data_IF_873531394630
#
_entry.id   IF_873531394630
#
_cell.length_a   1.000
_cell.length_b   1.000
_cell.length_c   1.000
_cell.angle_alpha   90.00
_cell.angle_beta   90.00
_cell.angle_gamma   90.00
#
_symmetry.space_group_name_H-M   'P 1'
#
loop_
_entity.id
_entity.type
_entity.pdbx_description
1 polymer ?
#
# COMPACT_ATOMS: atom_id res chain seq x y z
N UNK A 1 11.88 -24.21 8.85
CA UNK A 1 11.00 -24.62 9.65
C UNK A 1 10.30 -23.33 10.54
N UNK A 2 9.54 -22.70 9.61
CA UNK A 2 8.95 -21.41 10.38
C UNK A 2 7.55 -21.67 10.54
N UNK A 3 7.55 -22.83 11.89
CA UNK A 3 6.29 -23.00 12.51
C UNK A 3 5.69 -21.98 12.97
N UNK A 4 4.35 -21.59 12.83
CA UNK A 4 3.60 -20.73 13.13
C UNK A 4 3.33 -20.82 14.92
N UNK A 5 3.82 -22.39 15.60
CA UNK A 5 4.38 -21.98 16.92
C UNK A 5 5.36 -20.94 17.73
N UNK A 6 6.08 -20.50 17.01
CA UNK A 6 7.10 -20.08 17.51
C UNK A 6 5.96 -18.37 17.91
N UNK A 7 5.41 -18.15 17.23
CA UNK A 7 4.74 -16.45 17.09
C UNK A 7 3.45 -16.59 18.44
N UNK A 8 2.97 -17.64 17.67
CA UNK A 8 1.82 -17.63 18.87
C UNK A 8 1.83 -18.12 20.47
N UNK A 9 2.91 -18.54 20.71
CA UNK A 9 3.57 -18.96 21.97
C UNK A 9 3.91 -17.70 22.56
N UNK A 10 5.06 -17.15 21.96
CA UNK A 10 5.47 -15.83 22.81
C UNK A 10 4.75 -14.55 22.95
N UNK A 11 3.35 -14.39 22.03
CA UNK A 11 2.02 -13.41 22.14
C UNK A 11 1.01 -14.27 23.51
N UNK A 12 1.18 -15.40 23.65
CA UNK A 12 -0.06 -15.69 24.57
C UNK A 12 -1.01 -16.00 23.82
N UNK A 13 -1.27 -16.50 22.49
CA UNK A 13 -2.19 -16.53 21.61
C UNK A 13 -2.47 -17.77 21.18
N UNK A 14 -3.77 -18.31 21.65
CA UNK A 14 -4.20 -20.02 21.58
C UNK A 14 -3.67 -20.18 20.20
N UNK A 15 -3.41 -21.08 19.79
CA UNK A 15 -2.94 -21.67 18.28
C UNK A 15 -3.98 -22.06 17.72
N UNK A 16 -5.39 -22.53 18.12
CA UNK A 16 -6.33 -22.77 17.74
C UNK A 16 -7.04 -21.63 17.10
N UNK A 17 -6.23 -20.20 17.32
CA UNK A 17 -6.70 -19.28 16.97
C UNK A 17 -6.08 -18.44 15.71
N UNK A 18 -5.24 -19.28 15.25
CA UNK A 18 -3.65 -18.93 14.24
C UNK A 18 -4.28 -20.10 13.43
N UNK A 19 -4.54 -19.39 11.77
CA UNK A 19 -4.36 -20.38 10.58
C UNK A 19 -3.18 -19.96 9.80
N UNK A 20 -2.20 -20.53 9.59
CA UNK A 20 -1.00 -20.57 8.58
C UNK A 20 -1.63 -20.98 7.03
N UNK A 21 -1.67 -20.34 5.68
CA UNK A 21 -1.98 -20.82 4.80
C UNK A 21 -0.48 -20.58 3.85
N UNK A 22 -0.40 -22.13 3.49
CA UNK A 22 1.06 -22.15 2.92
C UNK A 22 0.79 -21.02 1.48
N UNK A 23 1.43 -21.29 0.64
CA UNK A 23 1.85 -20.80 -0.73
C UNK A 23 0.76 -20.94 -1.54
N UNK A 24 -0.26 -20.60 -1.89
CA UNK A 24 -0.94 -20.83 -2.97
C UNK A 24 -1.11 -20.06 -4.43
N UNK A 25 -1.63 -20.29 -5.47
CA UNK A 25 -1.76 -20.11 -6.86
C UNK A 25 -2.59 -18.69 -7.03
N UNK A 26 -2.40 -17.75 -7.41
CA UNK A 26 -2.73 -16.55 -7.43
C UNK A 26 -4.35 -16.72 -7.31
N UNK A 27 -5.31 -17.13 -8.14
CA UNK A 27 -6.86 -17.50 -7.43
C UNK A 27 -7.20 -17.70 -6.52
N UNK A 28 -6.67 -18.67 -5.77
CA UNK A 28 -6.66 -18.96 -4.25
C UNK A 28 -6.62 -17.83 -3.34
N UNK A 29 -4.98 -17.51 -3.29
CA UNK A 29 -4.49 -16.50 -2.70
C UNK A 29 -6.25 -14.96 -2.80
N UNK A 30 -6.37 -14.92 -4.34
CA UNK A 30 -7.56 -13.64 -4.04
C UNK A 30 -8.71 -14.22 -3.43
N UNK A 31 -9.27 -15.67 -3.27
CA UNK A 31 -10.20 -15.99 -2.99
C UNK A 31 -10.23 -15.87 -1.36
N UNK A 32 -9.08 -15.69 -0.43
CA UNK A 32 -8.21 -15.73 0.65
C UNK A 32 -9.05 -14.11 1.38
N UNK A 33 -9.54 -13.39 0.17
CA UNK A 33 -9.53 -11.88 0.53
C UNK A 33 -10.79 -12.13 1.37
N UNK A 34 -11.52 -12.75 0.42
CA UNK A 34 -13.53 -13.30 1.07
C UNK A 34 -13.19 -13.86 2.41
N UNK A 35 -12.55 -14.52 3.34
CA UNK A 35 -12.29 -15.58 4.44
C UNK A 35 -11.91 -14.36 5.47
N UNK A 36 -11.26 -13.39 5.25
CA UNK A 36 -10.36 -12.22 5.87
C UNK A 36 -11.61 -10.77 6.57
N UNK A 37 -12.15 -10.16 7.00
CA UNK A 37 -12.69 -9.04 7.55
C UNK A 37 -11.40 -7.74 7.53
N UNK A 38 -10.72 -7.88 7.77
CA UNK A 38 -9.33 -6.68 7.82
C UNK A 38 -7.71 -7.01 7.38
N UNK A 39 -6.94 -6.56 6.73
CA UNK A 39 -5.98 -7.25 6.00
C UNK A 39 -4.88 -6.13 7.18
N UNK A 40 -4.10 -6.56 7.88
CA UNK A 40 -2.99 -6.21 8.79
C UNK A 40 -2.00 -5.82 8.11
N UNK A 41 -1.31 -4.70 7.79
CA UNK A 41 0.03 -4.54 7.00
C UNK A 41 0.99 -4.94 7.81
N UNK A 42 2.41 -5.45 7.23
CA UNK A 42 3.59 -5.71 8.17
C UNK A 42 4.35 -4.31 7.90
N UNK A 43 5.14 -4.20 9.57
CA UNK A 43 6.13 -3.55 9.33
C UNK A 43 7.46 -4.07 9.58
N UNK A 44 8.83 -3.44 9.62
CA UNK A 44 9.02 -2.02 8.64
C UNK A 44 8.11 -2.61 6.80
N UNK A 45 8.86 -3.44 6.42
CA UNK A 45 8.31 -3.78 4.91
C UNK A 45 6.67 -3.64 4.39
N UNK A 46 6.66 -2.88 4.47
CA UNK A 46 5.04 -2.76 3.99
C UNK A 46 4.62 -3.62 2.64
N UNK A 47 3.28 -4.01 2.63
CA UNK A 47 2.91 -4.31 1.38
C UNK A 47 2.96 -4.01 0.43
N UNK A 48 3.04 -3.96 -1.05
CA UNK A 48 2.58 -3.53 -2.29
C UNK A 48 1.20 -3.93 -3.06
N UNK A 49 1.90 -5.12 -4.13
CA UNK A 49 1.03 -6.14 -4.91
C UNK A 49 0.15 -6.72 -3.98
N UNK A 50 0.53 -7.31 -2.77
CA UNK A 50 -0.73 -7.49 -1.79
C UNK A 50 -1.66 -6.76 -1.26
N UNK A 51 -1.38 -5.36 -1.27
CA UNK A 51 -1.97 -4.59 -0.87
C UNK A 51 -3.28 -3.96 -1.97
N UNK A 52 -2.33 -4.03 -3.07
CA UNK A 52 -3.73 -4.29 -4.20
C UNK A 52 -4.79 -4.99 -4.28
N UNK A 53 -3.99 -6.20 -4.52
CA UNK A 53 -5.35 -7.51 -4.32
C UNK A 53 -6.58 -7.30 -3.58
N UNK A 54 -5.68 -6.56 -1.99
CA UNK A 54 -6.65 -7.12 -0.96
C UNK A 54 -8.03 -5.93 -1.14
N UNK A 55 -7.44 -4.79 -1.32
CA UNK A 55 -8.04 -3.52 -1.98
C UNK A 55 -9.10 -4.11 -2.99
N UNK A 56 -8.71 -4.86 -3.95
CA UNK A 56 -9.37 -5.49 -5.55
C UNK A 56 -10.32 -6.15 -5.10
N UNK A 57 -9.79 -7.23 -3.79
CA UNK A 57 -11.18 -8.12 -3.10
C UNK A 57 -12.47 -7.28 -2.34
N UNK A 58 -12.45 -6.01 -2.10
CA UNK A 58 -13.03 -5.33 -1.51
C UNK A 58 -12.60 -5.58 0.04
N UNK A 59 -11.28 -6.11 0.69
CA UNK A 59 -10.88 -6.23 1.83
C UNK A 59 -9.72 -4.95 2.28
N UNK A 60 -10.58 -4.29 3.36
CA UNK A 60 -9.89 -3.04 3.80
C UNK A 60 -8.67 -3.46 4.13
N UNK A 61 -7.32 -2.74 4.12
CA UNK A 61 -6.38 -2.77 4.87
C UNK A 61 -5.87 -1.38 5.70
N UNK A 62 -5.58 -1.97 7.28
CA UNK A 62 -4.97 -0.95 7.86
C UNK A 62 -2.70 -1.01 7.43
N UNK A 63 -2.59 0.13 7.49
CA UNK A 63 -1.19 0.19 7.61
C UNK A 63 -0.45 1.35 7.88
N UNK A 64 1.28 1.38 8.57
CA UNK A 64 1.41 2.27 9.25
C UNK A 64 2.41 3.16 7.93
N UNK A 65 2.36 4.52 8.10
CA UNK A 65 2.73 5.73 7.72
C UNK A 65 4.44 5.68 7.81
N UNK A 66 4.84 5.41 6.71
CA UNK A 66 6.84 5.96 6.72
C UNK A 66 7.45 6.48 5.65
N UNK A 67 8.04 6.67 6.25
CA UNK A 67 8.92 8.22 5.33
C UNK A 67 9.83 7.55 4.27
N UNK A 68 9.63 6.05 4.49
CA UNK A 68 10.56 5.71 3.48
C UNK A 68 10.12 4.83 2.01
N UNK A 69 10.33 5.03 0.68
CA UNK A 69 9.88 4.09 -0.32
C UNK A 69 8.78 3.21 0.02
N UNK A 70 9.89 1.85 0.28
CA UNK A 70 9.53 0.79 0.80
C UNK A 70 8.68 0.32 2.00
N UNK A 71 8.76 1.05 2.61
CA UNK A 71 7.97 1.10 4.15
C UNK A 71 7.05 1.91 3.88
N UNK A 72 6.59 2.55 2.66
CA UNK A 72 5.72 3.78 2.79
C UNK A 72 4.62 3.19 1.56
N UNK A 73 4.72 1.81 0.90
CA UNK A 73 3.83 1.77 -0.58
C UNK A 73 2.39 1.03 0.28
N UNK A 74 2.30 0.96 1.27
CA UNK A 74 0.62 0.36 1.00
C UNK A 74 0.07 1.81 1.84
N UNK A 75 0.53 2.39 2.70
CA UNK A 75 0.45 3.75 2.60
C UNK A 75 0.00 4.36 1.67
N UNK A 76 1.14 4.46 0.91
CA UNK A 76 1.03 6.11 -0.77
C UNK A 76 -0.76 5.08 -1.53
N UNK A 77 -0.16 3.42 -1.40
CA UNK A 77 -1.69 3.15 -2.35
C UNK A 77 -2.81 3.53 -1.72
N UNK A 78 -2.71 3.39 -0.15
CA UNK A 78 -4.35 3.41 0.12
C UNK A 78 -4.94 4.81 0.37
N UNK A 79 -3.58 5.88 -0.14
CA UNK A 79 -3.90 7.15 -0.04
C UNK A 79 -4.34 7.88 -1.14
N UNK A 80 -3.77 7.51 -2.42
CA UNK A 80 -3.99 7.46 -3.80
C UNK A 80 -5.37 6.85 -4.19
N UNK A 81 -5.53 5.61 -3.59
CA UNK A 81 -7.09 4.70 -3.75
C UNK A 81 -8.52 5.50 -2.78
N UNK A 82 -8.27 6.66 -2.02
CA UNK A 82 -8.90 7.39 -1.19
C UNK A 82 -9.19 6.48 -0.15
N UNK A 83 -8.39 5.73 0.53
CA UNK A 83 -8.89 4.50 1.64
C UNK A 83 -7.40 5.45 2.92
N UNK A 84 -7.11 6.78 2.43
CA UNK A 84 -5.81 7.12 3.61
C UNK A 84 -6.04 7.24 5.16
N UNK A 85 -7.78 7.14 5.46
CA UNK A 85 -7.95 7.01 6.39
C UNK A 85 -7.56 5.84 7.80
N UNK A 86 -7.30 4.76 6.57
CA UNK A 86 -6.66 3.59 6.88
C UNK A 86 -5.30 3.76 7.34
N UNK A 87 -4.76 4.81 6.67
CA UNK A 87 -3.19 4.78 7.06
C UNK A 87 -2.93 5.47 8.81
N UNK A 88 -2.17 4.42 9.60
CA UNK A 88 -2.00 5.04 10.69
C UNK A 88 -0.79 5.79 11.16
N UNK A 89 -0.77 6.94 11.87
CA UNK A 89 0.93 7.54 12.39
C UNK A 89 1.90 6.59 12.82
N UNK A 90 1.18 6.00 13.85
CA UNK A 90 2.31 5.55 14.29
C UNK A 90 1.34 3.56 15.19
N UNK A 91 2.45 2.71 15.84
CA UNK A 91 1.71 1.34 16.27
C UNK A 91 0.24 1.52 17.02
N UNK A 92 0.14 2.45 18.16
CA UNK A 92 -0.99 2.76 18.94
C UNK A 92 -2.38 3.40 17.86
N UNK A 93 -2.18 3.90 16.89
CA UNK A 93 -3.01 4.54 15.93
C UNK A 93 -3.35 3.05 15.21
N UNK A 94 -2.52 2.74 14.75
CA UNK A 94 -2.78 1.28 13.76
C UNK A 94 -3.68 0.33 14.65
N UNK A 95 -3.19 -0.03 15.55
CA UNK A 95 -4.50 -1.15 16.48
C UNK A 95 -5.60 -0.39 16.37
N UNK A 96 -5.92 0.74 17.04
CA UNK A 96 -7.24 1.74 17.41
C UNK A 96 -7.69 1.39 15.79
N UNK A 97 -7.32 2.15 14.28
CA UNK A 97 -7.84 1.87 13.12
C UNK A 97 -7.84 0.16 12.98
N UNK A 98 -7.37 -0.63 13.44
CA UNK A 98 -7.82 -2.20 13.14
C UNK A 98 -9.07 -2.46 14.22
N UNK A 99 -9.19 -2.00 15.10
CA UNK A 99 -10.24 -2.34 16.38
C UNK A 99 -11.31 -1.62 15.52
N UNK A 100 -11.58 -0.59 15.58
CA UNK A 100 -12.62 0.19 14.88
C UNK A 100 -13.51 -0.22 13.75
N UNK A 101 -12.56 -0.72 12.59
CA UNK A 101 -13.35 -1.34 11.54
C UNK A 101 -13.95 -2.60 11.96
N UNK A 102 -13.14 -3.37 12.64
CA UNK A 102 -13.77 -4.83 13.34
C UNK A 102 -14.87 -4.40 14.01
N UNK A 103 -15.57 -3.48 14.83
CA UNK A 103 -16.19 -2.99 15.76
C UNK A 103 -17.55 -2.59 15.11
N UNK A 104 -17.36 -1.96 14.18
CA UNK A 104 -18.67 -1.77 13.14
C UNK A 104 -18.69 -2.57 11.92
N UNK A 105 -19.65 -3.58 12.03
CA UNK A 105 -19.71 -4.23 11.01
C UNK A 105 -20.50 -3.55 9.70
N UNK A 106 -21.48 -2.53 9.89
CA UNK A 106 -22.14 -2.11 8.74
C UNK A 106 -20.90 -1.34 7.99
N UNK A 107 -20.40 -0.34 8.98
CA UNK A 107 -19.41 0.36 8.56
C UNK A 107 -18.46 -0.68 7.21
N UNK A 108 -17.62 -1.97 7.86
CA UNK A 108 -16.99 -2.48 7.76
C UNK A 108 -17.91 -2.99 5.85
N UNK A 109 -19.27 -3.46 5.88
CA UNK A 109 -19.53 -4.13 4.70
C UNK A 109 -19.88 -2.77 3.55
N UNK A 110 -20.19 -1.46 4.00
CA UNK A 110 -19.81 -0.51 3.13
C UNK A 110 -18.53 -0.34 2.67
N UNK A 111 -17.37 -0.14 3.27
CA UNK A 111 -16.25 -0.29 2.92
C UNK A 111 -15.73 -1.49 1.74
N UNK A 112 -16.37 -2.82 2.08
CA UNK A 112 -16.39 -3.88 1.55
C UNK A 112 -16.86 -3.38 0.08
N UNK A 113 -18.05 -2.90 -0.02
CA UNK A 113 -18.78 -2.70 -1.07
C UNK A 113 -18.04 -1.83 -2.14
N UNK A 114 -17.93 -1.12 -1.69
CA UNK A 114 -17.28 0.55 -2.09
C UNK A 114 -15.48 -0.02 -2.66
N UNK A 115 -15.06 -0.25 -2.33
CA UNK A 115 -13.58 -0.97 -2.49
C UNK A 115 -13.20 -1.28 -3.35
N UNK A 116 -13.51 -2.00 -4.36
CA UNK A 116 -13.64 -1.89 -6.02
C UNK A 116 -13.65 -0.90 -6.95
N UNK A 117 -15.13 -0.64 -6.70
CA UNK A 117 -15.52 0.83 -7.73
C UNK A 117 -13.95 1.97 -7.26
N UNK A 118 -13.56 2.25 -6.05
CA UNK A 118 -12.64 3.57 -5.54
C UNK A 118 -11.73 3.09 -6.02
N UNK A 119 -11.04 1.47 -5.93
CA UNK A 119 -9.47 1.31 -6.80
C UNK A 119 -10.13 1.46 -8.23
N UNK A 120 -11.10 1.14 -9.26
CA UNK A 120 -11.51 0.96 -10.58
C UNK A 120 -10.76 2.21 -10.73
N UNK A 121 -12.00 3.70 -9.90
CA UNK A 121 -11.92 5.19 -9.72
C UNK A 121 -10.46 6.11 -9.63
N UNK A 122 -9.21 4.99 -9.27
CA UNK A 122 -8.23 5.80 -8.77
C UNK A 122 -6.96 5.94 -9.79
N UNK A 123 -6.39 6.43 -9.23
CA UNK A 123 -4.64 6.77 -10.42
C UNK A 123 -4.34 5.57 -11.22
N UNK A 124 -4.51 4.71 -10.21
CA UNK A 124 -3.62 3.52 -10.37
C UNK A 124 -4.43 2.64 -11.40
N UNK A 125 -5.22 2.81 -11.93
CA UNK A 125 -6.05 2.19 -13.09
C UNK A 125 -6.44 3.01 -14.40
N UNK A 126 -5.30 4.10 -14.15
CA UNK A 126 -5.45 5.07 -15.36
C UNK A 126 -4.16 4.82 -16.01
N UNK A 127 -3.72 4.06 -16.43
CA UNK A 127 -2.70 3.45 -17.65
C UNK A 127 -1.81 4.34 -18.07
N UNK A 128 -2.88 5.32 -19.11
CA UNK A 128 -1.99 6.12 -20.17
C UNK A 128 -1.35 7.19 -19.23
N UNK A 129 -2.29 7.41 -18.32
CA UNK A 129 -1.12 9.02 -17.26
C UNK A 129 0.32 8.14 -16.36
N UNK A 130 -0.07 6.65 -16.23
CA UNK A 130 0.65 6.35 -15.52
C UNK A 130 2.30 6.05 -16.52
N UNK A 131 1.77 5.51 -17.94
CA UNK A 131 3.10 5.78 -18.46
C UNK A 131 3.13 6.91 -18.87
N UNK A 132 2.86 8.04 -19.19
CA UNK A 132 3.75 8.78 -19.26
C UNK A 132 4.40 9.79 -17.95
N UNK A 133 3.66 9.28 -17.15
CA UNK A 133 4.80 10.07 -15.61
C UNK A 133 5.85 9.19 -15.99
N UNK A 134 6.24 7.78 -16.21
CA UNK A 134 7.38 7.14 -16.21
C UNK A 134 8.07 7.60 -17.56
N UNK A 135 7.73 7.63 -18.66
CA UNK A 135 8.45 8.09 -19.85
C UNK A 135 8.99 9.38 -19.44
N UNK A 136 8.04 10.95 -18.72
CA UNK A 136 8.84 11.39 -18.36
C UNK A 136 10.00 11.53 -17.35
N UNK A 137 9.61 10.59 -16.38
CA UNK A 137 10.70 10.31 -15.80
C UNK A 137 11.95 9.82 -16.15
N UNK A 138 11.67 9.25 -16.97
CA UNK A 138 13.21 8.75 -18.20
C UNK A 138 13.70 9.56 -18.82
N UNK A 139 13.00 10.53 -19.36
CA UNK A 139 13.25 11.41 -20.09
C UNK A 139 14.25 12.93 -19.35
N UNK A 140 13.94 13.22 -18.09
CA UNK A 140 13.89 13.65 -17.29
C UNK A 140 15.85 12.84 -16.53
N UNK A 141 15.79 11.72 -16.22
CA UNK A 141 16.88 10.97 -15.75
C UNK A 141 17.88 11.04 -17.21
N UNK A 142 17.64 10.90 -18.38
CA UNK A 142 18.63 11.15 -19.71
C UNK A 142 18.99 12.62 -19.63
N UNK A 143 18.07 13.78 -19.59
CA UNK A 143 18.86 15.12 -19.19
C UNK A 143 19.68 15.23 -17.77
N UNK A 144 19.08 14.78 -16.98
CA UNK A 144 20.37 14.78 -16.03
C UNK A 144 21.64 14.04 -16.38
N UNK A 145 21.39 12.80 -16.96
CA UNK A 145 22.69 12.39 -17.29
C UNK A 145 23.58 13.30 -18.57
N UNK A 146 22.87 13.37 -19.35
CA UNK A 146 23.71 14.30 -20.40
C UNK A 146 24.49 15.86 -19.97
N UNK A 147 23.45 16.32 -19.22
CA UNK A 147 24.05 17.13 -18.38
C UNK A 147 25.16 17.21 -17.43
N UNK A 148 25.81 15.99 -17.23
CA UNK A 148 27.02 15.30 -16.56
C UNK A 148 26.25 15.52 -15.07
N UNK A 149 25.22 15.95 -14.41
CA UNK A 149 24.36 15.77 -13.18
C UNK A 149 24.64 14.06 -13.28
N UNK A 150 25.50 13.52 -12.02
CA UNK A 150 25.43 12.23 -11.62
C UNK A 150 24.96 12.45 -10.19
N UNK A 151 24.80 13.35 -9.75
CA UNK A 151 24.29 13.47 -8.13
C UNK A 151 22.89 13.69 -7.94
N UNK A 152 21.88 13.08 -9.02
CA UNK A 152 20.32 12.69 -9.01
C UNK A 152 20.18 12.14 -7.99
N UNK A 153 21.39 11.19 -6.89
CA UNK A 153 20.54 10.44 -6.10
C UNK A 153 20.96 11.73 -4.74
N UNK A 154 21.37 12.52 -4.51
CA UNK A 154 21.40 13.15 -3.04
C UNK A 154 20.56 14.52 -3.77
N UNK A 155 19.97 14.75 -4.49
CA UNK A 155 19.11 16.05 -4.81
C UNK A 155 17.61 15.27 -4.76
N UNK A 156 17.08 14.60 -4.35
CA UNK A 156 15.63 14.32 -4.39
C UNK A 156 14.92 15.67 -3.96
N UNK A 157 14.87 16.24 -5.08
CA UNK A 157 14.04 17.55 -5.34
C UNK A 157 12.90 16.46 -5.35
N UNK A 158 11.84 17.05 -4.76
CA UNK A 158 10.74 16.13 -5.11
C UNK A 158 10.41 16.42 -7.06
N UNK A 159 9.77 15.07 -7.28
CA UNK A 159 9.31 14.98 -8.84
C UNK A 159 8.79 16.68 -9.43
N UNK A 160 8.13 16.61 -8.23
CA UNK A 160 7.26 18.23 -8.38
C UNK A 160 7.69 19.42 -8.80
N UNK A 161 9.52 19.40 -7.84
CA UNK A 161 10.18 20.32 -7.85
C UNK A 161 11.02 20.38 -9.11
N UNK A 162 10.97 19.46 -9.66
CA UNK A 162 11.89 18.98 -10.89
C UNK A 162 10.63 19.68 -12.22
N UNK A 163 9.96 19.85 -12.40
CA UNK A 163 8.41 19.98 -13.44
C UNK A 163 7.77 21.29 -13.04
N UNK A 164 8.51 21.93 -12.21
CA UNK A 164 7.65 23.23 -11.64
C UNK A 164 9.20 24.61 -12.67
N UNK A 165 10.06 23.58 -12.21
CA UNK A 165 11.51 24.46 -13.04
C UNK A 165 11.62 24.77 -14.30
N UNK A 166 10.95 23.83 -15.33
CA UNK A 166 10.80 23.36 -16.74
C UNK A 166 9.69 24.04 -17.08
N UNK A 167 8.60 24.63 -16.31
CA UNK A 167 7.57 25.22 -16.93
C UNK A 167 7.65 26.73 -16.72
N UNK A 168 8.51 27.48 -16.59
CA UNK A 168 8.96 28.92 -16.52
C UNK A 168 9.35 29.39 -18.09
N UNK A 169 8.75 29.69 -18.45
CA UNK A 169 8.99 30.73 -19.99
C UNK A 169 10.35 31.30 -19.76
N UNK A 170 11.36 31.31 -20.55
CA UNK A 170 12.65 32.55 -20.41
C UNK A 170 12.09 33.64 -20.88
#
# INVERSE_FOLDING_TARGET
DWSSDVCSSDLGMPLERVSVVQQQPLERFMELGHLADVMLDTAPISGGTTTLHALWMGLPVVTLDAERGVDASSARILQTAGFGDDVAANEEEYVQKALQLMSDPAYLAQRRQTARSQMQACGYMNYAERTQEVEQAFQLMWLNYLSGNTRWRDTATSFEDAMTQQSSPS
#
